data_IF_280943247320
#
_entry.id   IF_280943247320
#
_cell.length_a   1.000
_cell.length_b   1.000
_cell.length_c   1.000
_cell.angle_alpha   90.00
_cell.angle_beta   90.00
_cell.angle_gamma   90.00
#
_symmetry.space_group_name_H-M   'P 1'
#
loop_
_entity.id
_entity.type
_entity.pdbx_description
1 polymer ?
#
# COMPACT_ATOMS: atom_id res chain seq x y z
N UNK A 1 -25.80 -9.27 -10.05
CA UNK A 1 -24.82 -9.22 -11.63
C UNK A 1 -23.68 -8.20 -10.66
N UNK A 2 -22.43 -9.72 -11.00
CA UNK A 2 -21.23 -9.35 -10.81
C UNK A 2 -20.53 -7.99 -10.75
N UNK A 3 -19.55 -8.12 -9.46
CA UNK A 3 -18.58 -6.83 -9.25
C UNK A 3 -17.29 -6.79 -10.26
N UNK A 4 -17.06 -7.89 -11.38
CA UNK A 4 -16.79 -7.93 -12.50
C UNK A 4 -17.42 -6.93 -13.87
N UNK A 5 -18.66 -6.69 -13.86
CA UNK A 5 -19.11 -6.23 -14.82
C UNK A 5 -18.82 -4.53 -14.72
N UNK A 6 -18.93 -4.26 -13.49
CA UNK A 6 -18.93 -2.89 -13.10
C UNK A 6 -17.11 -2.08 -13.65
N UNK A 7 -16.07 -2.49 -14.00
CA UNK A 7 -15.51 -2.16 -14.09
C UNK A 7 -14.79 -2.06 -15.33
N UNK A 8 -15.68 -2.47 -16.37
CA UNK A 8 -15.60 -1.79 -17.99
C UNK A 8 -15.95 -0.72 -18.17
N UNK A 9 -16.32 0.30 -17.56
CA UNK A 9 -16.81 1.74 -17.94
C UNK A 9 -16.21 2.56 -16.92
N UNK A 10 -15.47 2.70 -16.52
CA UNK A 10 -14.47 3.44 -15.71
C UNK A 10 -13.79 4.69 -16.34
N UNK A 11 -13.53 5.83 -16.63
CA UNK A 11 -12.59 6.16 -17.33
C UNK A 11 -11.38 7.08 -16.16
N UNK A 12 -11.29 6.09 -15.29
CA UNK A 12 -10.92 6.38 -14.39
C UNK A 12 -9.98 5.31 -13.34
N UNK A 13 -10.45 4.49 -14.60
CA UNK A 13 -9.69 2.69 -13.34
C UNK A 13 -8.30 2.36 -14.12
N UNK A 14 -6.98 3.44 -14.32
CA UNK A 14 -5.84 2.75 -14.27
C UNK A 14 -5.03 2.34 -12.95
N UNK A 15 -5.57 1.14 -12.72
CA UNK A 15 -5.53 0.34 -11.40
C UNK A 15 -3.70 -0.02 -11.87
N UNK A 16 -2.51 0.81 -10.87
CA UNK A 16 -1.34 0.43 -11.38
C UNK A 16 -0.98 -1.17 -11.04
N UNK A 17 -1.62 -1.88 -11.16
CA UNK A 17 -1.65 -3.10 -11.62
C UNK A 17 -1.81 -4.04 -12.73
N UNK A 18 -2.19 -2.66 -13.77
CA UNK A 18 -2.52 -3.46 -14.60
C UNK A 18 -1.06 -2.58 -15.71
N UNK A 19 -0.67 -3.54 -15.83
CA UNK A 19 0.57 -2.91 -17.20
C UNK A 19 -0.47 -4.25 -18.68
N UNK A 20 -1.24 -4.08 -18.88
CA UNK A 20 -1.66 -4.27 -19.96
C UNK A 20 -1.35 -3.31 -21.20
N UNK A 21 -0.05 -3.17 -22.02
CA UNK A 21 0.28 -2.95 -23.31
C UNK A 21 -0.69 -3.94 -24.26
N UNK A 22 -1.58 -3.23 -24.57
CA UNK A 22 -1.76 -3.71 -25.82
C UNK A 22 -3.21 -2.47 -25.95
N UNK A 23 -3.42 -1.97 -27.74
CA UNK A 23 -2.60 -2.15 -28.23
C UNK A 23 -3.21 -1.08 -29.55
N UNK A 24 -2.50 -0.54 -30.27
CA UNK A 24 -3.13 0.20 -31.62
C UNK A 24 -2.03 -0.78 -32.98
N UNK A 25 -2.89 -1.29 -33.52
CA UNK A 25 -1.95 -1.77 -35.01
C UNK A 25 -2.03 -1.03 -36.50
N UNK A 26 -0.79 -1.27 -36.94
CA UNK A 26 -0.43 -0.72 -38.30
C UNK A 26 0.54 0.35 -38.23
N UNK A 27 1.71 -0.05 -39.27
CA UNK A 27 1.87 -1.03 -39.87
C UNK A 27 3.51 -0.80 -40.14
N UNK A 28 3.56 -1.66 -41.02
CA UNK A 28 4.61 -2.41 -42.23
C UNK A 28 5.69 -3.02 -41.94
N UNK A 29 6.47 -4.11 -42.24
CA UNK A 29 7.34 -4.56 -43.24
C UNK A 29 9.20 -4.32 -41.92
N UNK A 30 9.26 -5.08 -41.60
CA UNK A 30 10.52 -5.96 -41.41
C UNK A 30 10.66 -6.99 -40.69
N UNK A 31 10.73 -8.27 -41.12
CA UNK A 31 10.87 -9.68 -40.29
C UNK A 31 11.98 -10.34 -40.06
N UNK A 32 12.74 -10.15 -38.54
CA UNK A 32 13.75 -10.56 -37.60
C UNK A 32 13.04 -11.82 -36.80
N UNK A 33 13.31 -12.92 -36.65
CA UNK A 33 12.36 -14.30 -36.18
C UNK A 33 13.18 -14.11 -34.53
N UNK A 34 12.48 -13.54 -33.99
CA UNK A 34 12.64 -13.34 -32.41
C UNK A 34 11.40 -14.12 -32.27
N UNK A 35 12.52 -15.59 -31.51
CA UNK A 35 11.76 -16.85 -30.87
C UNK A 35 10.76 -16.17 -29.79
N UNK A 36 9.41 -16.28 -30.01
CA UNK A 36 8.25 -15.98 -29.11
C UNK A 36 8.06 -17.15 -27.87
N UNK A 37 8.85 -16.80 -27.01
CA UNK A 37 8.56 -17.79 -25.61
C UNK A 37 7.49 -18.28 -25.43
N UNK A 38 6.27 -18.77 -25.26
CA UNK A 38 5.21 -19.49 -25.14
C UNK A 38 5.15 -20.29 -24.08
N UNK A 39 4.20 -19.71 -23.15
CA UNK A 39 4.71 -20.71 -21.68
C UNK A 39 3.45 -21.67 -21.66
N UNK A 40 3.51 -22.64 -21.87
CA UNK A 40 2.81 -23.60 -21.73
C UNK A 40 2.45 -24.76 -20.48
N UNK A 41 1.01 -24.22 -20.03
CA UNK A 41 0.69 -24.71 -18.61
C UNK A 41 0.70 -26.31 -18.50
N UNK A 42 1.70 -26.85 -17.87
CA UNK A 42 1.82 -28.13 -17.93
C UNK A 42 3.07 -28.94 -18.06
N UNK A 43 3.99 -28.02 -18.88
CA UNK A 43 5.16 -28.53 -19.38
C UNK A 43 6.12 -28.54 -17.88
N UNK A 44 5.92 -29.78 -17.38
CA UNK A 44 6.42 -30.50 -16.60
C UNK A 44 7.81 -30.70 -16.90
N UNK A 45 9.64 -29.42 -16.74
CA UNK A 45 10.71 -30.54 -17.64
C UNK A 45 11.01 -30.93 -16.43
N UNK A 46 10.93 -31.89 -15.84
CA UNK A 46 11.91 -33.09 -15.11
C UNK A 46 13.04 -33.39 -15.88
N UNK A 47 14.00 -32.56 -15.39
CA UNK A 47 15.51 -32.90 -15.76
C UNK A 47 15.71 -33.12 -14.27
N UNK A 48 16.28 -34.50 -13.48
CA UNK A 48 16.68 -35.15 -12.39
C UNK A 48 18.44 -34.69 -12.53
N UNK A 49 18.42 -33.84 -11.94
CA UNK A 49 20.15 -33.33 -11.02
C UNK A 49 19.78 -33.76 -10.01
N UNK A 50 20.24 -35.01 -9.37
CA UNK A 50 20.66 -35.28 -8.33
C UNK A 50 21.82 -35.15 -7.98
N UNK A 51 21.90 -33.98 -7.06
CA UNK A 51 22.89 -34.01 -6.03
C UNK A 51 22.56 -33.26 -4.54
N UNK A 52 23.20 -33.89 -3.94
CA UNK A 52 22.60 -33.77 -2.11
C UNK A 52 23.16 -32.44 -1.65
N UNK A 53 22.49 -31.50 -1.18
CA UNK A 53 22.91 -30.80 -0.19
C UNK A 53 21.56 -30.39 0.60
N UNK A 54 21.49 -31.41 1.90
CA UNK A 54 20.78 -30.77 3.14
C UNK A 54 21.22 -30.18 3.83
N UNK A 55 20.51 -28.93 3.73
CA UNK A 55 20.68 -27.84 4.62
C UNK A 55 18.95 -27.17 4.73
N UNK A 56 18.04 -28.46 4.89
CA UNK A 56 16.83 -28.05 5.24
C UNK A 56 16.93 -27.21 6.85
N UNK A 57 17.70 -26.04 6.33
CA UNK A 57 17.10 -24.85 7.91
C UNK A 57 15.66 -24.66 8.06
N UNK A 58 14.99 -25.22 8.51
CA UNK A 58 14.07 -25.73 8.94
C UNK A 58 13.76 -23.90 10.05
N UNK A 59 13.68 -23.20 9.59
CA UNK A 59 13.33 -21.93 10.47
C UNK A 59 11.94 -22.17 10.03
N UNK A 60 11.07 -22.57 10.64
CA UNK A 60 10.16 -22.42 10.98
C UNK A 60 9.58 -20.94 10.98
N UNK A 61 9.00 -20.35 9.95
CA UNK A 61 8.43 -18.42 9.86
C UNK A 61 8.62 -18.37 11.01
N UNK A 62 9.27 -17.44 11.95
CA UNK A 62 9.13 -16.90 12.91
C UNK A 62 8.15 -16.06 13.21
N UNK A 63 7.12 -16.45 13.95
CA UNK A 63 5.45 -16.00 14.22
C UNK A 63 5.77 -14.51 14.33
N UNK A 64 6.04 -13.96 13.36
CA UNK A 64 5.92 -12.30 13.84
C UNK A 64 5.03 -12.21 14.23
N UNK A 65 5.01 -11.76 15.74
CA UNK A 65 3.93 -11.28 16.65
C UNK A 65 2.69 -10.90 15.81
N UNK A 66 1.34 -10.70 15.79
CA UNK A 66 0.48 -9.92 14.93
C UNK A 66 0.54 -8.64 15.27
N UNK A 67 0.72 -7.31 14.19
CA UNK A 67 0.72 -5.97 14.76
C UNK A 67 -0.72 -5.58 14.69
N UNK A 68 -1.10 -5.84 16.06
CA UNK A 68 -2.30 -5.83 16.49
C UNK A 68 -2.94 -3.87 17.07
N UNK A 69 -1.76 -3.39 17.38
CA UNK A 69 -1.85 -2.08 17.97
C UNK A 69 -0.47 -1.44 17.35
N UNK A 70 -0.32 0.14 17.25
CA UNK A 70 0.01 1.09 17.10
C UNK A 70 1.14 1.10 18.37
N UNK A 71 2.18 0.72 18.12
CA UNK A 71 3.35 1.23 19.08
C UNK A 71 3.92 2.86 19.02
N UNK A 72 2.81 3.69 18.76
CA UNK A 72 2.83 5.45 19.26
C UNK A 72 2.37 5.87 20.05
N UNK A 73 2.71 6.69 21.19
CA UNK A 73 2.11 6.61 22.53
C UNK A 73 2.02 8.74 21.83
N UNK A 74 0.91 9.34 21.92
CA UNK A 74 0.72 10.12 22.04
C UNK A 74 0.85 11.14 23.41
N UNK A 75 1.26 12.66 23.03
CA UNK A 75 1.93 13.50 24.10
C UNK A 75 1.41 15.02 23.00
N UNK A 76 2.32 15.71 23.91
CA UNK A 76 2.12 17.31 23.46
C UNK A 76 2.96 17.50 22.04
N UNK A 77 3.96 17.08 22.05
CA UNK A 77 4.69 17.68 21.34
C UNK A 77 4.76 16.80 19.61
N UNK A 78 3.35 15.25 19.61
CA UNK A 78 4.29 14.68 18.87
C UNK A 78 2.56 14.40 18.55
N UNK A 79 1.45 15.13 19.23
CA UNK A 79 -0.17 14.90 18.55
C UNK A 79 -0.83 16.04 18.78
N UNK A 80 -1.44 17.19 17.42
CA UNK A 80 -1.69 17.93 17.54
C UNK A 80 -3.51 18.50 16.49
N UNK A 81 -4.50 18.63 17.45
CA UNK A 81 -5.23 18.78 16.84
C UNK A 81 -5.57 19.90 16.42
N UNK A 82 -6.29 20.00 15.27
CA UNK A 82 -6.74 21.21 14.59
C UNK A 82 -8.14 21.56 14.35
N UNK A 83 -8.76 22.39 13.86
CA UNK A 83 -10.79 22.44 13.49
C UNK A 83 -11.09 21.24 12.82
N UNK A 84 -9.90 21.49 11.56
CA UNK A 84 -10.32 19.98 10.59
C UNK A 84 -9.50 18.89 10.73
N UNK A 85 -8.32 18.72 11.11
CA UNK A 85 -7.65 17.76 10.75
C UNK A 85 -6.47 17.50 12.23
N UNK A 86 -5.56 16.36 12.14
CA UNK A 86 -4.80 15.88 13.09
C UNK A 86 -3.43 16.04 12.51
N UNK A 87 -2.72 16.83 13.33
CA UNK A 87 -1.23 16.37 12.80
C UNK A 87 -0.27 15.23 13.85
N UNK A 88 0.08 14.42 13.01
CA UNK A 88 0.73 13.29 13.94
C UNK A 88 2.52 12.98 13.67
N UNK A 89 3.44 13.34 14.71
CA UNK A 89 4.40 12.83 14.54
C UNK A 89 4.91 11.35 15.04
N UNK A 90 5.53 11.15 13.82
CA UNK A 90 6.34 10.02 13.88
C UNK A 90 7.83 9.97 14.24
N UNK A 91 8.33 9.17 14.83
CA UNK A 91 9.56 9.03 15.32
C UNK A 91 10.01 7.57 14.76
N UNK A 92 11.73 8.14 14.82
CA UNK A 92 12.16 6.34 14.31
C UNK A 92 11.70 5.27 14.98
N UNK A 93 11.66 3.73 14.13
CA UNK A 93 9.91 2.89 14.91
C UNK A 93 8.86 3.14 15.24
N UNK A 94 8.82 3.82 15.03
CA UNK A 94 7.12 4.46 15.57
C UNK A 94 6.61 4.15 14.25
N UNK A 95 5.54 3.31 14.93
CA UNK A 95 3.96 3.03 13.31
C UNK A 95 2.38 3.41 14.11
N UNK A 96 1.38 3.81 13.32
CA UNK A 96 0.32 4.29 13.76
C UNK A 96 -0.18 2.82 12.40
N UNK A 97 -1.38 2.42 12.85
CA UNK A 97 -2.48 1.58 12.42
C UNK A 97 -3.76 2.45 12.52
N UNK A 98 -3.90 2.54 11.07
CA UNK A 98 -5.22 3.10 10.32
C UNK A 98 -6.67 2.49 10.24
N UNK A 99 -7.65 2.99 11.10
CA UNK A 99 -8.95 2.75 10.97
C UNK A 99 -9.89 3.54 10.32
N UNK A 100 -10.45 3.38 9.87
CA UNK A 100 -11.72 4.72 8.56
C UNK A 100 -11.26 4.95 7.49
N UNK A 101 -11.31 5.66 7.33
CA UNK A 101 -11.66 7.02 6.10
C UNK A 101 -10.42 8.29 6.16
N UNK A 102 -9.46 8.58 5.89
CA UNK A 102 -9.02 9.40 6.46
C UNK A 102 -8.17 10.01 4.67
N UNK A 103 -8.03 11.27 4.86
CA UNK A 103 -6.98 12.21 3.83
C UNK A 103 -5.88 12.07 4.57
N UNK A 104 -4.85 11.76 3.93
CA UNK A 104 -3.22 11.63 4.42
C UNK A 104 -2.45 12.70 3.53
N UNK A 105 -1.42 13.63 4.22
CA UNK A 105 -1.05 14.61 3.42
C UNK A 105 0.21 14.35 4.25
N UNK A 106 1.53 14.19 3.68
CA UNK A 106 3.02 14.06 4.42
C UNK A 106 3.17 15.54 4.29
N UNK A 107 3.44 16.44 5.62
CA UNK A 107 3.88 17.76 5.61
C UNK A 107 5.29 17.71 5.58
N UNK A 108 6.06 17.00 6.02
CA UNK A 108 7.69 16.77 5.59
C UNK A 108 8.18 15.57 6.29
N UNK A 109 8.64 14.90 4.72
CA UNK A 109 10.03 13.91 5.54
C UNK A 109 9.52 12.88 4.43
N UNK A 110 9.61 11.80 5.22
CA UNK A 110 9.30 10.17 4.27
C UNK A 110 8.38 9.33 5.43
N UNK A 111 7.43 8.51 4.65
CA UNK A 111 7.16 7.11 5.62
C UNK A 111 6.85 5.98 4.98
N UNK A 112 6.52 5.01 5.06
CA UNK A 112 6.26 3.51 4.66
C UNK A 112 4.84 3.23 4.93
N UNK A 113 3.91 2.82 4.03
CA UNK A 113 2.67 2.33 4.19
C UNK A 113 2.67 0.45 3.60
N UNK A 114 2.70 0.08 4.95
CA UNK A 114 2.48 -1.77 4.78
C UNK A 114 3.92 -2.39 4.95
N UNK A 115 4.74 -1.18 4.95
CA UNK A 115 6.43 -1.57 5.35
C UNK A 115 7.13 -1.74 2.97
N UNK A 116 5.87 -1.51 2.40
CA UNK A 116 5.73 -1.84 1.02
C UNK A 116 5.94 -0.37 0.13
N UNK A 117 5.24 0.72 0.63
CA UNK A 117 4.98 2.10 -0.25
C UNK A 117 5.22 2.49 0.50
N UNK A 118 6.87 3.40 -0.38
CA UNK A 118 7.73 4.63 0.61
C UNK A 118 7.04 5.89 -0.34
N UNK A 119 6.36 6.84 0.55
CA UNK A 119 5.94 7.55 0.28
C UNK A 119 6.77 9.37 0.72
N UNK A 120 6.84 10.42 0.03
CA UNK A 120 7.78 11.76 0.70
C UNK A 120 7.16 13.09 0.47
N UNK A 121 7.29 13.73 1.18
CA UNK A 121 6.39 15.26 1.24
C UNK A 121 6.60 15.69 -0.04
N UNK A 122 5.02 16.18 -0.80
CA UNK A 122 5.68 16.49 -2.03
C UNK A 122 3.82 17.75 -1.81
N UNK A 123 4.60 19.19 -2.60
CA UNK A 123 3.46 19.87 -2.36
C UNK A 123 2.43 19.92 -3.15
N UNK A 124 1.07 19.72 -2.22
CA UNK A 124 -0.25 19.34 -2.65
C UNK A 124 -0.58 18.23 -2.93
N UNK A 125 0.15 17.39 -2.65
CA UNK A 125 -0.19 16.04 -2.37
C UNK A 125 -0.84 15.68 -1.60
N UNK A 126 -2.10 14.58 -1.39
CA UNK A 126 -2.97 14.05 -0.99
C UNK A 126 -2.97 12.57 -1.31
N UNK A 127 -3.31 11.48 -0.22
CA UNK A 127 -3.40 10.25 -0.06
C UNK A 127 -4.49 9.77 0.73
N UNK A 128 -5.70 9.50 -0.34
CA UNK A 128 -7.05 8.73 0.15
C UNK A 128 -7.25 7.49 0.52
N UNK A 129 -6.98 6.67 2.43
CA UNK A 129 -6.76 6.07 2.75
C UNK A 129 -8.54 5.94 3.13
N UNK A 130 -8.55 4.18 2.62
CA UNK A 130 -10.17 3.76 2.85
C UNK A 130 -9.58 2.41 3.74
N UNK A 131 -9.53 2.14 5.24
CA UNK A 131 -9.20 1.61 5.92
C UNK A 131 -10.42 0.58 6.53
N UNK A 132 -11.06 -0.61 5.78
CA UNK A 132 -12.74 -1.17 6.42
C UNK A 132 -11.87 -1.87 7.29
N UNK A 133 -12.60 -2.16 8.50
CA UNK A 133 -12.27 -3.33 9.23
C UNK A 133 -12.70 -4.85 9.27
N UNK A 134 -13.33 -5.17 7.95
CA UNK A 134 -13.42 -6.44 7.54
C UNK A 134 -11.97 -6.58 6.35
N UNK A 135 -11.21 -5.69 6.20
CA UNK A 135 -9.69 -5.48 5.66
C UNK A 135 -8.66 -5.90 6.89
N UNK A 136 -7.34 -6.31 6.66
CA UNK A 136 -6.32 -5.91 7.14
C UNK A 136 -5.94 -4.28 7.03
N UNK A 137 -5.84 -3.43 8.29
CA UNK A 137 -5.74 -2.21 8.61
C UNK A 137 -3.84 -1.45 7.98
N UNK A 138 -3.97 -0.45 7.54
CA UNK A 138 -2.63 -0.02 6.88
C UNK A 138 -2.15 0.45 8.11
N UNK A 139 -0.65 0.10 8.32
CA UNK A 139 0.37 0.43 8.72
C UNK A 139 0.96 1.67 8.19
N UNK A 140 0.81 2.63 9.03
CA UNK A 140 2.10 3.94 8.68
C UNK A 140 3.28 4.04 9.75
N UNK A 141 4.27 3.87 9.09
CA UNK A 141 5.33 4.13 9.84
C UNK A 141 6.58 5.28 9.14
N UNK A 142 7.36 5.18 10.16
CA UNK A 142 8.60 6.26 9.79
C UNK A 142 9.66 5.43 8.73
N UNK A 143 9.92 6.48 7.95
CA UNK A 143 11.12 5.62 6.74
C UNK A 143 11.17 7.09 6.53
N UNK A 144 13.08 6.55 6.60
CA UNK A 144 14.01 7.70 6.64
C UNK A 144 14.93 7.03 4.98
N UNK A 145 15.01 7.92 3.91
CA UNK A 145 15.30 8.22 2.36
C UNK A 145 17.22 8.20 2.78
N UNK A 146 17.81 8.08 1.95
CA UNK A 146 19.35 7.62 2.75
C UNK A 146 19.74 9.47 2.37
N UNK A 147 19.11 10.17 1.65
CA UNK A 147 19.26 11.89 1.36
C UNK A 147 18.92 12.54 2.73
N UNK A 148 17.96 11.96 3.80
CA UNK A 148 17.83 12.55 4.68
C UNK A 148 18.56 12.54 6.16
N UNK A 149 18.90 10.96 5.81
CA UNK A 149 20.49 10.64 6.63
C UNK A 149 21.48 12.04 6.97
N UNK A 150 21.98 12.21 5.93
CA UNK A 150 22.67 13.42 5.69
C UNK A 150 22.05 15.17 6.65
N UNK A 151 20.67 14.99 6.23
CA UNK A 151 20.28 16.43 6.87
C UNK A 151 20.09 16.94 8.21
N UNK A 152 20.00 15.33 8.98
CA UNK A 152 19.49 15.26 10.61
C UNK A 152 18.66 15.57 10.74
N UNK A 153 17.15 15.30 9.86
CA UNK A 153 15.59 15.23 10.33
C UNK A 153 15.24 14.24 10.97
N UNK A 154 15.01 13.85 11.82
CA UNK A 154 14.00 12.79 12.42
C UNK A 154 12.65 12.60 12.46
N UNK A 155 12.28 13.69 12.48
CA UNK A 155 10.67 13.98 12.90
C UNK A 155 9.63 14.53 12.00
N UNK A 156 8.65 13.62 11.62
CA UNK A 156 8.21 13.74 10.79
C UNK A 156 6.54 13.85 10.62
N UNK A 157 5.99 15.13 10.18
CA UNK A 157 4.20 15.31 9.97
C UNK A 157 3.59 14.76 9.57
N UNK A 158 2.90 14.28 9.76
CA UNK A 158 1.18 13.57 8.85
C UNK A 158 0.07 14.26 9.09
N UNK A 159 -0.73 14.87 8.11
CA UNK A 159 -1.79 15.91 8.88
C UNK A 159 -3.12 14.36 8.03
N UNK A 160 -3.43 14.03 8.85
CA UNK A 160 -4.69 13.30 8.65
C UNK A 160 -6.02 14.07 9.00
N UNK A 161 -7.13 13.93 8.17
CA UNK A 161 -8.28 14.65 7.84
C UNK A 161 -9.60 13.96 7.33
N UNK A 162 -10.45 14.05 8.12
CA UNK A 162 -11.44 13.03 8.24
C UNK A 162 -12.01 12.88 6.69
N UNK A 163 -12.56 11.64 5.81
CA UNK A 163 -13.18 11.86 4.75
C UNK A 163 -14.47 11.02 4.63
N UNK A 164 -15.46 12.32 4.75
CA UNK A 164 -16.71 12.10 4.87
C UNK A 164 -17.35 11.30 3.28
N UNK A 165 -17.74 10.13 2.97
CA UNK A 165 -17.83 9.72 1.45
C UNK A 165 -19.44 9.35 1.61
N UNK A 166 -20.09 9.53 2.87
CA UNK A 166 -21.16 9.15 2.68
C UNK A 166 -21.98 7.30 3.41
N UNK A 167 -20.27 6.50 2.71
CA UNK A 167 -20.53 5.38 2.90
C UNK A 167 -21.04 5.06 4.29
N UNK A 168 -20.69 6.15 5.52
CA UNK A 168 -20.98 5.99 6.81
C UNK A 168 -22.78 5.14 7.17
N UNK A 169 -23.20 6.03 5.87
CA UNK A 169 -24.74 6.13 6.09
C UNK A 169 -25.32 4.84 5.50
N UNK A 170 -24.75 3.83 5.29
CA UNK A 170 -25.21 2.85 4.49
C UNK A 170 -25.92 1.71 5.38
N UNK A 171 -25.13 1.71 6.83
CA UNK A 171 -25.91 1.34 7.44
C UNK A 171 -27.13 1.18 8.07
N UNK A 172 -28.04 2.30 7.73
CA UNK A 172 -29.28 2.66 7.74
C UNK A 172 -30.29 1.85 6.66
N UNK A 173 -29.51 2.12 5.93
CA UNK A 173 -30.30 0.69 4.97
C UNK A 173 -30.11 -0.59 5.03
N UNK A 174 -28.46 -1.19 5.03
CA UNK A 174 -28.25 -2.29 5.39
C UNK A 174 -27.43 -2.60 6.13
N UNK A 175 -27.71 -3.34 7.57
CA UNK A 175 -27.76 -3.51 8.73
C UNK A 175 -26.07 -4.09 9.12
N UNK A 176 -25.96 -4.96 7.86
CA UNK A 176 -24.60 -5.64 7.72
C UNK A 176 -23.82 -4.54 7.72
N UNK A 177 -23.96 -3.36 7.02
CA UNK A 177 -22.77 -2.43 7.32
C UNK A 177 -22.09 -1.71 8.30
N UNK A 178 -23.09 -1.81 9.43
CA UNK A 178 -23.22 -1.39 11.00
C UNK A 178 -21.79 -1.26 11.61
N UNK A 179 -20.91 -2.27 11.43
CA UNK A 179 -19.56 -2.33 12.03
C UNK A 179 -18.11 -2.78 10.75
#
# INVERSE_FOLDING_TARGET
>A
MSAFAALKNNPFGESIFNNTSNGDNHSRDDVEEDEVVQYIANSSDEDDDDDDDDNDNDQAPILNSRITQSNYTPNESNLKFSDNHVTITLNPSEYIIISGQCNLKIIKGSIKINQCHCLTSEDNKSYNIIALQSQSLPIISHYTTPEMEEDGYFSFNNKLENSFSGIENISQIEPAFKN
#
